data_IF_888694325475
#
_entry.id   IF_888694325475
#
_cell.length_a   1.000
_cell.length_b   1.000
_cell.length_c   1.000
_cell.angle_alpha   90.00
_cell.angle_beta   90.00
_cell.angle_gamma   90.00
#
_symmetry.space_group_name_H-M   'P 1'
#
loop_
_entity.id
_entity.type
_entity.pdbx_description
1 polymer ?
#
# COMPACT_ATOMS: atom_id res chain seq x y z
N UNK A 1 -87.23 -39.34 -7.37
CA UNK A 1 -85.68 -39.13 -6.51
C UNK A 1 -84.39 -38.13 -7.47
N UNK A 2 -85.15 -38.00 -8.71
CA UNK A 2 -83.98 -36.50 -9.19
C UNK A 2 -84.07 -35.47 -8.63
N UNK A 3 -85.07 -34.64 -7.97
CA UNK A 3 -85.30 -33.49 -7.87
C UNK A 3 -84.71 -33.35 -6.15
N UNK A 4 -84.10 -34.17 -5.23
CA UNK A 4 -83.49 -34.25 -3.97
C UNK A 4 -82.29 -34.56 -4.34
N UNK A 5 -81.67 -35.23 -5.25
CA UNK A 5 -80.05 -35.23 -5.67
C UNK A 5 -79.52 -34.30 -5.81
N UNK A 6 -80.42 -33.35 -7.23
CA UNK A 6 -80.26 -32.14 -7.76
C UNK A 6 -79.78 -30.98 -6.50
N UNK A 7 -80.85 -31.08 -5.90
CA UNK A 7 -80.47 -30.19 -4.30
C UNK A 7 -79.44 -30.22 -3.57
N UNK A 8 -79.14 -31.37 -2.96
CA UNK A 8 -77.73 -31.82 -2.51
C UNK A 8 -76.61 -31.48 -3.41
N UNK A 9 -76.32 -31.64 -4.58
CA UNK A 9 -75.03 -31.40 -5.34
C UNK A 9 -75.25 -29.72 -5.42
N UNK A 10 -76.07 -28.70 -5.59
CA UNK A 10 -75.86 -27.47 -5.81
C UNK A 10 -75.62 -27.22 -3.88
N UNK A 11 -75.78 -27.53 -3.33
CA UNK A 11 -75.83 -27.20 -1.55
C UNK A 11 -74.34 -27.36 -1.35
N UNK A 12 -74.02 -28.54 -1.72
CA UNK A 12 -72.41 -29.05 -1.43
C UNK A 12 -71.39 -28.38 -2.35
N UNK A 13 -72.10 -28.12 -4.24
CA UNK A 13 -71.32 -26.88 -4.52
C UNK A 13 -71.28 -25.61 -4.21
N UNK A 14 -72.45 -25.09 -3.21
CA UNK A 14 -72.27 -23.64 -2.50
C UNK A 14 -71.24 -23.69 -1.57
N UNK A 15 -71.59 -24.80 -0.85
CA UNK A 15 -70.24 -24.94 0.59
C UNK A 15 -69.12 -25.13 -0.08
N UNK A 16 -68.55 -25.89 -0.68
CA UNK A 16 -67.41 -25.80 -1.12
C UNK A 16 -66.92 -24.55 -2.13
N UNK A 17 -68.23 -24.08 -2.62
CA UNK A 17 -67.35 -22.68 -3.29
C UNK A 17 -66.93 -21.20 -1.95
N UNK A 18 -67.98 -21.76 -0.67
CA UNK A 18 -67.93 -21.08 0.34
C UNK A 18 -66.74 -21.09 1.14
N UNK A 19 -66.12 -22.14 1.23
CA UNK A 19 -65.20 -22.96 1.89
C UNK A 19 -63.79 -22.14 0.80
N UNK A 20 -63.97 -22.33 -0.66
CA UNK A 20 -62.66 -21.58 -1.25
C UNK A 20 -62.38 -20.30 -1.16
N UNK A 21 -63.50 -19.75 -0.87
CA UNK A 21 -63.94 -17.96 -1.22
C UNK A 21 -62.71 -17.63 0.60
N UNK A 22 -63.31 -18.48 1.36
CA UNK A 22 -62.82 -17.93 2.99
C UNK A 22 -61.32 -18.35 2.56
N UNK A 23 -60.71 -19.48 2.21
CA UNK A 23 -59.74 -20.04 2.36
C UNK A 23 -58.95 -18.52 1.22
N UNK A 24 -59.35 -18.28 0.09
CA UNK A 24 -58.71 -16.95 -0.81
C UNK A 24 -58.52 -15.57 0.46
N UNK A 25 -59.70 -15.50 0.65
CA UNK A 25 -59.18 -14.13 1.60
C UNK A 25 -58.27 -14.58 3.07
N UNK A 26 -58.02 -15.70 3.15
CA UNK A 26 -57.21 -15.54 4.54
C UNK A 26 -55.49 -15.85 3.66
N UNK A 27 -55.41 -16.38 2.29
CA UNK A 27 -54.54 -16.45 1.75
C UNK A 27 -53.96 -14.95 1.47
N UNK A 28 -54.97 -14.08 1.32
CA UNK A 28 -54.61 -12.53 0.60
C UNK A 28 -54.71 -11.87 2.38
N UNK A 29 -54.94 -12.23 2.94
CA UNK A 29 -54.64 -11.88 4.40
C UNK A 29 -52.91 -11.67 4.83
N UNK A 30 -52.88 -13.28 4.65
CA UNK A 30 -51.45 -13.54 5.07
C UNK A 30 -50.16 -13.08 3.97
N UNK A 31 -50.43 -12.62 2.56
CA UNK A 31 -49.71 -12.41 1.48
C UNK A 31 -49.65 -11.39 2.05
N UNK A 32 -50.72 -9.99 2.74
CA UNK A 32 -50.45 -8.67 3.08
C UNK A 32 -49.74 -8.56 4.30
N UNK A 33 -49.54 -9.66 5.50
CA UNK A 33 -48.86 -9.31 6.40
C UNK A 33 -47.93 -9.84 5.91
N UNK A 34 -47.24 -10.64 5.50
CA UNK A 34 -46.08 -10.97 4.64
C UNK A 34 -45.08 -10.15 3.94
N UNK A 35 -45.87 -9.26 3.03
CA UNK A 35 -45.58 -8.14 2.53
C UNK A 35 -45.32 -6.97 3.65
N UNK A 36 -45.85 -7.11 4.52
CA UNK A 36 -45.72 -5.54 5.82
C UNK A 36 -44.37 -6.17 6.11
N UNK A 37 -43.82 -7.10 6.80
CA UNK A 37 -42.81 -7.80 7.34
C UNK A 37 -41.53 -7.46 6.38
N UNK A 38 -41.44 -7.94 5.47
CA UNK A 38 -40.32 -7.73 4.40
C UNK A 38 -39.30 -6.38 4.29
N UNK A 39 -39.84 -5.32 4.76
CA UNK A 39 -39.54 -4.22 4.23
C UNK A 39 -38.56 -3.96 6.11
N UNK A 40 -39.26 -4.71 7.20
CA UNK A 40 -38.96 -4.13 7.71
C UNK A 40 -37.53 -4.96 8.48
N UNK A 41 -37.62 -6.18 7.90
CA UNK A 41 -36.39 -7.18 8.09
C UNK A 41 -35.06 -6.60 7.33
N UNK A 42 -35.92 -5.75 5.64
CA UNK A 42 -34.68 -5.38 4.74
C UNK A 42 -34.03 -4.33 5.59
N UNK A 43 -34.79 -3.10 6.30
CA UNK A 43 -34.37 -2.75 7.01
C UNK A 43 -33.54 -2.76 8.23
N UNK A 44 -33.65 -4.13 8.94
CA UNK A 44 -33.32 -4.68 9.88
C UNK A 44 -31.69 -5.09 9.40
N UNK A 45 -31.92 -5.84 8.13
CA UNK A 45 -30.76 -6.31 7.69
C UNK A 45 -29.37 -5.36 7.27
N UNK A 46 -30.04 -4.27 6.69
CA UNK A 46 -28.59 -2.86 6.53
C UNK A 46 -28.40 -2.22 7.49
N UNK A 47 -29.05 -2.25 8.71
CA UNK A 47 -28.60 -2.29 9.73
C UNK A 47 -27.74 -2.62 10.98
N UNK A 48 -27.77 -4.12 10.63
CA UNK A 48 -26.74 -5.11 10.39
C UNK A 48 -25.39 -5.13 10.27
N UNK A 49 -26.02 -4.98 8.83
CA UNK A 49 -24.30 -4.21 7.72
C UNK A 49 -24.22 -3.05 7.78
N UNK A 50 -24.41 -2.12 8.57
CA UNK A 50 -23.81 -1.30 8.99
C UNK A 50 -22.97 -1.47 10.55
N UNK A 51 -23.70 -2.16 11.51
CA UNK A 51 -23.13 -2.37 12.81
C UNK A 51 -22.28 -3.13 12.58
N UNK A 52 -22.43 -4.18 11.98
CA UNK A 52 -20.91 -5.00 11.26
C UNK A 52 -19.86 -4.41 10.31
N UNK A 53 -19.79 -3.33 9.61
CA UNK A 53 -18.93 -2.28 9.26
C UNK A 53 -18.21 -1.78 10.59
N UNK A 54 -19.60 -1.20 11.39
CA UNK A 54 -18.84 -0.30 12.20
C UNK A 54 -18.01 -1.34 13.75
N UNK A 55 -18.82 -2.49 13.57
CA UNK A 55 -18.05 -3.46 14.77
C UNK A 55 -16.73 -3.84 13.83
N UNK A 56 -16.65 -4.27 12.65
CA UNK A 56 -15.11 -4.46 12.05
C UNK A 56 -13.98 -3.18 12.00
N UNK A 57 -14.46 -1.84 11.71
CA UNK A 57 -14.02 -0.76 11.65
C UNK A 57 -13.46 -0.91 13.25
N UNK A 58 -14.10 -1.05 14.38
CA UNK A 58 -13.55 -0.94 15.33
C UNK A 58 -12.77 -2.12 16.18
N UNK A 59 -13.11 -3.18 15.42
CA UNK A 59 -12.17 -4.48 15.81
C UNK A 59 -10.86 -4.78 15.30
N UNK A 60 -10.86 -3.62 14.02
CA UNK A 60 -9.52 -3.34 13.25
C UNK A 60 -8.45 -2.47 14.13
N UNK A 61 -9.17 -1.59 14.86
CA UNK A 61 -8.72 -0.78 15.75
C UNK A 61 -7.84 -1.76 17.05
N UNK A 62 -8.51 -2.79 17.06
CA UNK A 62 -7.77 -3.28 18.36
C UNK A 62 -6.93 -4.91 18.36
N UNK A 63 -7.08 -5.04 17.33
CA UNK A 63 -5.79 -5.88 16.28
C UNK A 63 -4.65 -5.04 16.57
N UNK A 64 -3.99 -5.33 18.35
CA UNK A 64 -2.83 -5.35 18.05
C UNK A 64 -1.63 -6.16 17.09
N UNK A 65 -0.74 -5.03 16.17
CA UNK A 65 -0.18 -6.12 15.32
C UNK A 65 0.59 -6.30 16.26
N UNK A 66 0.88 -7.53 16.21
CA UNK A 66 1.40 -8.71 17.46
C UNK A 66 2.89 -8.37 17.54
N UNK A 67 3.65 -7.47 16.34
CA UNK A 67 4.87 -7.33 16.17
C UNK A 67 5.40 -5.65 15.98
N UNK A 68 4.38 -4.68 16.73
CA UNK A 68 4.45 -3.34 16.70
C UNK A 68 5.20 -2.99 17.50
N UNK A 69 6.56 -2.52 17.32
CA UNK A 69 7.35 -1.76 17.83
C UNK A 69 7.09 -0.52 18.41
N UNK A 70 7.16 -0.35 19.67
CA UNK A 70 6.83 1.06 20.11
C UNK A 70 7.61 2.34 20.45
N UNK A 71 6.96 3.15 20.17
CA UNK A 71 7.81 4.42 20.54
C UNK A 71 8.89 4.51 20.93
N UNK A 72 8.54 4.25 22.35
CA UNK A 72 9.86 4.37 23.52
C UNK A 72 11.21 3.32 23.03
N UNK A 73 10.82 1.92 22.50
CA UNK A 73 11.28 1.00 21.82
C UNK A 73 12.18 1.63 21.13
N UNK A 74 11.87 1.97 20.08
CA UNK A 74 12.27 2.40 18.68
C UNK A 74 13.46 3.92 19.19
N UNK A 75 13.07 4.48 19.88
CA UNK A 75 13.82 5.36 20.48
C UNK A 75 15.67 4.89 21.48
N UNK A 76 15.24 3.88 22.15
CA UNK A 76 16.19 2.96 22.56
C UNK A 76 17.01 2.71 21.63
N UNK A 77 16.39 1.91 20.04
CA UNK A 77 17.28 1.13 19.51
C UNK A 77 18.13 2.36 18.75
N UNK A 78 17.38 3.70 19.00
CA UNK A 78 17.97 5.28 18.12
C UNK A 78 19.06 5.54 18.85
N UNK A 79 19.25 5.17 20.07
CA UNK A 79 20.32 5.86 21.01
C UNK A 79 21.39 4.27 20.90
N UNK A 80 21.11 3.74 20.71
CA UNK A 80 21.97 2.49 20.57
C UNK A 80 22.42 2.41 19.02
N UNK A 81 22.12 2.43 17.96
CA UNK A 81 22.66 2.92 16.70
C UNK A 81 23.60 3.73 16.71
N UNK A 82 23.26 5.15 17.23
CA UNK A 82 24.06 6.11 17.31
C UNK A 82 25.51 6.02 18.10
N UNK A 83 25.37 4.95 19.30
CA UNK A 83 26.51 4.98 19.96
C UNK A 83 27.43 3.88 19.17
N UNK A 84 26.83 2.73 18.46
CA UNK A 84 27.27 2.11 17.86
C UNK A 84 28.39 2.43 16.91
N UNK A 85 27.42 3.22 15.79
CA UNK A 85 28.05 4.53 14.64
C UNK A 85 29.42 5.11 15.40
N UNK A 86 29.25 5.82 16.15
CA UNK A 86 30.11 6.54 16.90
C UNK A 86 31.92 5.30 17.44
N UNK A 87 31.55 4.44 17.73
CA UNK A 87 32.62 3.30 17.62
C UNK A 87 32.92 2.93 16.16
N UNK A 88 32.65 2.87 15.28
CA UNK A 88 32.47 2.02 14.07
C UNK A 88 31.43 1.04 13.79
N UNK A 89 30.47 0.88 14.34
CA UNK A 89 30.18 -0.41 14.30
C UNK A 89 28.72 0.22 13.65
N UNK A 90 28.75 -1.27 12.37
CA UNK A 90 27.21 -1.26 11.52
C UNK A 90 26.76 -2.47 11.75
N UNK A 91 25.70 -2.41 11.57
CA UNK A 91 24.63 -3.03 11.53
C UNK A 91 23.81 -3.99 10.24
N UNK A 92 23.63 -5.10 10.06
CA UNK A 92 23.32 -5.52 8.25
C UNK A 92 21.64 -4.97 8.56
N UNK A 93 21.21 -4.51 7.40
CA UNK A 93 19.52 -4.28 7.42
C UNK A 93 18.48 -5.51 7.64
N UNK A 94 18.96 -6.38 7.51
CA UNK A 94 18.14 -7.63 8.21
C UNK A 94 18.29 -7.90 9.12
N UNK A 95 19.10 -7.77 10.31
CA UNK A 95 18.99 -7.92 11.60
C UNK A 95 18.35 -6.87 12.53
N UNK A 96 17.82 -5.25 11.99
CA UNK A 96 17.76 -4.31 12.45
C UNK A 96 16.22 -4.28 12.02
N UNK A 97 15.42 -5.01 11.04
CA UNK A 97 14.08 -5.36 10.48
C UNK A 97 13.44 -5.25 11.21
N UNK A 98 12.44 -4.71 10.88
CA UNK A 98 10.87 -4.14 11.81
C UNK A 98 9.45 -3.37 11.34
N UNK A 99 8.63 -3.71 11.33
CA UNK A 99 7.27 -3.43 10.77
C UNK A 99 6.08 -2.98 11.28
N UNK A 100 6.14 -1.62 11.14
CA UNK A 100 4.95 -0.89 11.66
C UNK A 100 3.78 -0.53 11.07
N UNK A 101 4.04 0.12 9.98
CA UNK A 101 3.61 0.57 8.57
C UNK A 101 3.89 0.13 7.27
N UNK A 102 5.07 -0.03 6.95
CA UNK A 102 5.74 -0.25 5.75
C UNK A 102 5.40 -1.90 5.10
N UNK A 103 5.02 -1.85 4.47
CA UNK A 103 4.43 -2.95 3.29
C UNK A 103 5.36 -4.46 4.31
N UNK A 104 6.63 -4.51 4.26
CA UNK A 104 7.61 -5.55 4.85
C UNK A 104 8.77 -4.12 5.96
N UNK A 105 9.55 -4.61 6.34
CA UNK A 105 10.56 -4.48 7.28
C UNK A 105 11.01 -2.72 7.15
N UNK A 106 10.90 -2.27 6.34
CA UNK A 106 11.57 -1.10 5.34
C UNK A 106 11.14 0.73 6.76
N UNK A 107 10.69 -0.04 7.60
CA UNK A 107 10.37 1.22 9.05
C UNK A 107 12.24 0.91 9.88
N UNK A 108 11.79 -0.21 10.21
CA UNK A 108 13.38 -0.69 10.49
C UNK A 108 14.71 -0.17 10.48
N UNK A 109 14.44 -0.32 8.81
CA UNK A 109 15.67 0.21 8.13
C UNK A 109 15.76 1.54 8.06
N UNK A 110 14.79 2.32 7.74
CA UNK A 110 15.19 3.75 7.76
C UNK A 110 15.10 4.32 8.94
N UNK A 111 14.34 3.93 10.32
CA UNK A 111 14.89 3.71 11.62
C UNK A 111 16.41 3.87 11.87
N UNK A 112 16.37 2.74 11.45
CA UNK A 112 18.29 2.87 11.74
C UNK A 112 19.18 3.78 10.60
N UNK A 113 18.72 3.94 9.35
CA UNK A 113 19.61 4.41 8.37
C UNK A 113 19.62 6.34 9.30
N UNK A 114 18.60 6.83 9.88
CA UNK A 114 18.33 8.23 10.25
C UNK A 114 19.20 7.94 11.66
N UNK A 115 19.09 7.19 12.11
CA UNK A 115 19.92 6.75 13.50
C UNK A 115 20.92 7.21 13.43
N UNK A 116 21.63 6.48 12.47
CA UNK A 116 23.09 6.44 12.22
C UNK A 116 23.52 8.23 11.14
N UNK A 117 22.88 7.97 9.97
CA UNK A 117 23.32 9.16 9.76
C UNK A 117 22.51 10.77 9.90
N UNK A 118 21.73 10.80 11.44
CA UNK A 118 20.90 11.59 11.66
C UNK A 118 20.24 12.39 10.71
N UNK A 119 19.11 13.68 11.22
CA UNK A 119 18.11 14.01 10.11
C UNK A 119 18.43 15.18 9.97
N UNK A 120 18.42 16.02 8.80
CA UNK A 120 18.47 17.58 8.97
C UNK A 120 17.28 18.02 8.83
N UNK A 121 16.36 18.13 8.57
CA UNK A 121 14.72 18.48 8.45
C UNK A 121 13.43 17.81 8.47
N UNK A 122 13.30 15.86 8.33
CA UNK A 122 12.72 15.32 8.67
C UNK A 122 11.80 15.69 7.60
N UNK A 123 11.79 15.96 6.53
CA UNK A 123 11.14 16.28 5.18
C UNK A 123 10.86 14.62 4.69
N UNK A 124 9.88 14.19 4.37
CA UNK A 124 9.75 13.09 3.38
C UNK A 124 9.00 13.23 2.43
N UNK A 125 8.92 13.18 0.98
CA UNK A 125 8.30 13.16 -0.04
C UNK A 125 7.66 11.33 -0.13
N UNK A 126 6.62 10.81 -0.20
CA UNK A 126 6.02 9.36 -0.51
C UNK A 126 5.33 9.37 -1.60
N UNK A 127 5.73 8.64 -2.56
CA UNK A 127 4.79 8.63 -4.09
C UNK A 127 4.14 7.51 -3.68
N UNK A 128 2.23 7.51 -4.53
CA UNK A 128 2.09 6.27 -4.34
C UNK A 128 1.63 6.01 -2.38
N UNK A 129 0.94 6.83 -1.62
CA UNK A 129 1.02 6.67 -0.71
C UNK A 129 -0.09 5.90 0.40
N UNK A 130 -1.12 5.50 -0.50
CA UNK A 130 -2.18 4.60 -0.21
C UNK A 130 -2.95 5.06 0.47
N UNK A 131 -3.43 4.55 1.25
CA UNK A 131 -4.37 5.21 2.28
C UNK A 131 -3.81 6.15 3.53
N UNK A 132 -2.39 5.83 3.38
CA UNK A 132 -1.18 6.71 4.21
C UNK A 132 -1.26 6.10 5.81
N UNK A 133 -1.86 5.06 6.25
CA UNK A 133 -1.44 3.68 7.12
C UNK A 133 -0.48 2.89 7.00
N UNK A 134 -0.44 2.47 5.48
CA UNK A 134 0.97 1.10 5.12
C UNK A 134 1.10 2.08 4.05
N UNK A 135 2.76 2.98 4.16
CA UNK A 135 3.67 3.00 3.61
C UNK A 135 4.79 3.75 4.54
N UNK A 136 5.84 3.96 3.69
CA UNK A 136 7.36 3.82 4.30
C UNK A 136 7.85 5.52 5.02
N UNK A 137 6.75 6.39 4.74
CA UNK A 137 6.77 7.52 5.51
C UNK A 137 5.77 7.37 6.98
N UNK A 138 5.03 6.61 6.64
CA UNK A 138 4.16 6.49 7.82
C UNK A 138 4.36 6.14 9.69
N UNK A 139 5.54 5.28 9.84
CA UNK A 139 6.69 5.16 10.98
C UNK A 139 6.93 6.75 11.10
N UNK A 140 7.40 7.25 10.28
CA UNK A 140 8.38 8.21 10.71
C UNK A 140 7.53 9.47 10.96
N UNK A 141 6.17 9.56 9.87
CA UNK A 141 5.11 10.76 10.70
C UNK A 141 4.76 10.71 11.88
N UNK A 142 4.01 9.23 12.66
CA UNK A 142 3.45 9.30 13.46
C UNK A 142 4.06 8.79 14.61
N UNK A 143 5.60 8.46 14.94
CA UNK A 143 6.11 7.70 16.26
C UNK A 143 7.60 9.13 15.88
N UNK A 144 7.68 9.71 15.04
CA UNK A 144 9.31 10.61 14.81
C UNK A 144 8.59 11.61 14.41
N UNK A 145 7.68 12.07 14.24
CA UNK A 145 7.35 13.64 13.66
C UNK A 145 7.94 13.99 12.71
N UNK A 146 8.06 13.82 11.47
CA UNK A 146 8.39 14.33 10.26
C UNK A 146 7.39 14.62 9.77
N UNK A 147 7.53 16.00 8.53
CA UNK A 147 6.65 16.74 8.18
C UNK A 147 7.02 15.86 6.50
N UNK A 148 5.32 15.52 6.07
CA UNK A 148 5.13 14.53 4.92
C UNK A 148 4.96 15.67 3.35
N UNK A 149 5.12 14.90 2.07
CA UNK A 149 3.96 15.16 1.63
C UNK A 149 3.72 13.58 0.93
N UNK A 150 2.38 13.32 1.09
CA UNK A 150 1.86 12.18 0.83
C UNK A 150 1.40 12.09 -0.23
N UNK A 151 1.57 11.68 -1.46
CA UNK A 151 0.71 11.60 -3.14
C UNK A 151 -0.14 10.59 -3.19
N UNK A 152 -1.08 10.10 -3.64
CA UNK A 152 -1.91 9.44 -4.62
C UNK A 152 -2.85 9.44 -5.70
N UNK A 153 -3.40 8.89 -6.88
CA UNK A 153 -4.08 9.42 -7.52
C UNK A 153 -5.49 9.08 -7.01
N UNK A 154 -5.86 7.82 -6.37
CA UNK A 154 -6.89 7.83 -6.04
C UNK A 154 -7.45 8.85 -5.01
N UNK A 155 -8.79 8.92 -5.26
CA UNK A 155 -9.75 9.85 -4.29
C UNK A 155 -10.07 9.44 -3.08
N UNK A 156 -10.40 8.15 -3.27
CA UNK A 156 -10.88 7.27 -1.97
C UNK A 156 -9.62 6.78 -0.82
N UNK A 157 -8.56 7.30 -1.35
CA UNK A 157 -7.11 6.79 -0.52
C UNK A 157 -6.95 8.09 -0.13
N UNK A 158 -7.07 9.31 -0.97
CA UNK A 158 -6.67 10.76 -0.12
C UNK A 158 -7.91 11.17 1.18
N UNK A 159 -8.65 10.70 0.70
CA UNK A 159 -10.22 11.00 2.11
C UNK A 159 -9.75 9.89 3.12
N UNK A 160 -9.10 8.92 2.90
CA UNK A 160 -8.68 8.21 4.25
C UNK A 160 -7.56 8.72 4.64
N UNK A 161 -6.65 8.94 3.74
CA UNK A 161 -5.10 9.57 4.81
C UNK A 161 -5.69 10.88 5.09
N UNK A 162 -6.20 11.70 4.52
CA UNK A 162 -6.68 12.89 5.81
C UNK A 162 -7.53 12.71 6.64
N UNK A 163 -8.79 11.72 6.81
CA UNK A 163 -9.23 11.20 8.04
C UNK A 163 -8.57 10.69 9.01
N UNK A 164 -7.88 9.83 8.39
CA UNK A 164 -6.45 9.01 9.81
C UNK A 164 -5.68 10.27 10.15
N UNK A 165 -4.73 11.05 9.58
CA UNK A 165 -4.01 11.85 9.94
C UNK A 165 -4.90 13.67 10.29
N UNK A 166 -5.78 13.88 10.56
CA UNK A 166 -6.25 14.95 10.47
C UNK A 166 -6.93 14.40 12.47
N UNK A 167 -7.36 12.88 12.67
CA UNK A 167 -7.78 12.76 14.11
C UNK A 167 -7.07 12.22 14.61
N UNK A 168 -5.40 11.51 14.06
CA UNK A 168 -4.39 10.80 15.20
C UNK A 168 -4.04 11.82 16.01
N UNK A 169 -3.79 11.51 17.48
CA UNK A 169 -3.34 11.98 18.64
C UNK A 169 -1.82 12.83 18.47
N UNK A 170 -0.68 12.03 17.41
CA UNK A 170 0.50 12.45 17.13
C UNK A 170 0.61 13.41 15.86
N UNK A 171 -0.49 13.34 15.04
CA UNK A 171 -0.18 14.23 14.29
C UNK A 171 -1.46 15.56 13.78
N UNK A 172 -2.34 15.72 14.29
CA UNK A 172 -3.65 16.10 14.38
C UNK A 172 -3.39 17.90 14.55
N UNK A 173 -1.93 18.05 14.81
CA UNK A 173 -1.59 19.24 15.39
C UNK A 173 -0.45 20.13 14.24
N UNK A 174 -0.29 19.12 13.15
CA UNK A 174 1.01 19.06 12.27
C UNK A 174 0.50 18.16 11.68
N UNK A 175 -0.33 17.73 10.78
CA UNK A 175 -0.79 16.82 9.72
C UNK A 175 0.16 16.90 8.43
N UNK A 176 0.07 15.92 7.94
CA UNK A 176 1.35 15.86 6.29
C UNK A 176 0.39 16.47 5.53
N UNK A 177 1.20 17.25 4.66
CA UNK A 177 0.38 17.48 3.23
C UNK A 177 0.15 16.07 2.37
N UNK A 178 -1.21 15.92 1.55
CA UNK A 178 -1.64 14.99 1.36
C UNK A 178 -2.45 15.73 -0.26
N UNK A 179 -1.48 15.05 -1.21
CA UNK A 179 -1.88 15.26 -2.66
C UNK A 179 -2.54 14.51 -3.81
N UNK A 180 -3.35 14.61 -4.08
CA UNK A 180 -4.47 13.73 -5.12
C UNK A 180 -3.68 13.97 -6.66
N UNK A 181 -2.98 12.93 -6.92
CA UNK A 181 -1.84 13.80 -7.99
C UNK A 181 -1.29 12.27 -8.91
N UNK A 182 -1.85 12.03 -9.91
CA UNK A 182 -1.37 11.00 -10.98
C UNK A 182 -0.07 11.56 -11.33
N UNK A 183 1.25 10.87 -10.99
CA UNK A 183 2.68 11.67 -11.03
C UNK A 183 3.10 11.20 -12.56
N UNK A 184 3.86 12.04 -13.38
CA UNK A 184 4.68 11.68 -14.13
C UNK A 184 5.80 12.60 -14.42
N UNK A 185 6.50 12.51 -15.08
CA UNK A 185 8.03 12.83 -15.84
C UNK A 185 7.62 14.64 -15.78
N UNK A 186 6.48 14.75 -16.31
CA UNK A 186 6.61 16.77 -16.29
C UNK A 186 5.83 17.53 -15.48
N UNK A 187 4.89 16.35 -14.47
CA UNK A 187 3.93 17.55 -13.44
C UNK A 187 5.32 17.12 -11.69
N UNK A 188 6.10 15.98 -11.76
CA UNK A 188 6.79 15.39 -10.39
C UNK A 188 7.08 17.00 -10.06
N UNK A 189 7.87 17.72 -10.45
CA UNK A 189 8.69 18.48 -9.77
C UNK A 189 8.01 19.69 -9.60
N UNK A 190 6.75 19.95 -10.45
CA UNK A 190 5.97 21.07 -9.83
C UNK A 190 4.89 20.39 -8.41
N UNK A 191 4.83 19.32 -8.47
CA UNK A 191 4.03 18.71 -7.07
C UNK A 191 4.74 18.89 -5.99
N UNK A 192 5.90 18.59 -6.21
CA UNK A 192 6.99 18.72 -5.49
C UNK A 192 6.68 20.14 -4.47
N UNK A 193 7.67 21.01 -5.80
CA UNK A 193 7.93 22.63 -5.06
C UNK A 193 6.35 23.37 -4.86
N UNK A 194 5.23 22.92 -5.48
CA UNK A 194 3.94 23.41 -4.64
C UNK A 194 3.67 23.35 -2.84
N UNK A 195 4.32 22.04 -2.88
CA UNK A 195 4.44 21.70 -1.27
C UNK A 195 5.02 22.16 -0.48
N UNK A 196 6.23 22.96 -0.77
CA UNK A 196 7.58 23.26 0.00
C UNK A 196 8.35 21.85 0.20
N UNK A 197 8.40 20.92 -0.82
CA UNK A 197 9.52 20.24 -0.78
C UNK A 197 10.87 20.38 -1.79
N UNK A 198 10.80 21.18 -2.26
CA UNK A 198 11.63 21.50 -2.98
C UNK A 198 12.91 22.28 -2.74
N UNK A 199 13.43 21.22 -2.06
CA UNK A 199 14.73 21.92 -0.75
C UNK A 199 15.51 20.68 -0.81
N UNK A 200 16.68 20.30 -0.25
CA UNK A 200 17.30 18.87 0.82
C UNK A 200 15.97 18.57 1.43
N UNK A 201 15.62 17.22 1.25
CA UNK A 201 14.95 16.59 2.11
C UNK A 201 15.16 15.26 2.52
N UNK A 202 15.15 14.98 3.69
CA UNK A 202 15.57 13.56 4.59
C UNK A 202 15.30 12.24 3.81
N UNK A 203 14.39 12.38 3.40
CA UNK A 203 13.77 10.64 2.86
C UNK A 203 12.88 11.43 1.57
N UNK A 204 12.95 10.68 -0.04
CA UNK A 204 11.96 10.64 -1.08
C UNK A 204 12.06 8.61 -1.37
N UNK A 205 10.99 8.56 -0.97
CA UNK A 205 9.72 7.17 -1.17
C UNK A 205 9.36 7.04 -2.60
N UNK A 206 9.59 6.39 -3.56
CA UNK A 206 9.17 6.17 -4.99
C UNK A 206 8.63 4.87 -5.03
N UNK A 207 7.16 4.29 -5.06
CA UNK A 207 6.68 3.12 -5.36
C UNK A 207 5.40 2.75 -5.64
N UNK A 208 5.41 3.31 -6.80
CA UNK A 208 4.59 3.91 -7.83
C UNK A 208 3.73 2.89 -8.72
N UNK A 209 4.33 1.15 -9.10
CA UNK A 209 4.00 0.70 -9.48
C UNK A 209 3.99 0.15 -11.12
N UNK A 210 4.69 1.57 -11.55
CA UNK A 210 5.49 1.65 -12.88
C UNK A 210 6.48 2.58 -13.47
N UNK A 211 5.74 3.77 -13.42
CA UNK A 211 7.10 5.24 -13.94
C UNK A 211 8.11 5.50 -12.31
N UNK A 212 8.55 4.34 -11.79
CA UNK A 212 9.16 4.43 -10.58
C UNK A 212 10.82 4.96 -11.48
N UNK A 213 11.43 4.53 -11.89
CA UNK A 213 12.57 4.75 -12.87
C UNK A 213 12.26 6.36 -13.63
N UNK A 214 11.24 6.57 -14.01
CA UNK A 214 11.14 8.18 -15.28
C UNK A 214 10.70 9.39 -14.18
N UNK A 215 10.21 8.98 -12.73
CA UNK A 215 9.77 9.79 -11.88
C UNK A 215 10.96 10.38 -11.05
N UNK A 216 11.78 9.19 -10.60
CA UNK A 216 13.44 9.27 -9.86
C UNK A 216 14.40 10.28 -11.18
N UNK A 217 13.71 10.09 -12.70
CA UNK A 217 15.06 10.45 -13.16
C UNK A 217 15.01 11.99 -13.76
N UNK A 218 13.22 12.01 -13.48
CA UNK A 218 12.77 13.78 -13.88
C UNK A 218 12.81 14.50 -12.69
N UNK A 219 12.65 14.07 -11.32
CA UNK A 219 13.15 14.86 -10.27
C UNK A 219 14.51 15.64 -10.17
N UNK A 220 14.28 16.96 -10.21
CA UNK A 220 15.52 17.88 -10.31
C UNK A 220 14.94 18.61 -8.86
N UNK A 221 13.99 19.27 -8.63
CA UNK A 221 13.40 20.15 -7.51
C UNK A 221 13.89 19.44 -5.90
N UNK A 222 14.09 18.34 -5.61
CA UNK A 222 13.89 17.49 -4.45
C UNK A 222 15.71 16.96 -4.33
N UNK A 223 16.23 17.29 -3.34
CA UNK A 223 17.76 16.91 -2.72
C UNK A 223 17.24 15.95 -1.78
N UNK A 224 16.81 14.43 -1.78
CA UNK A 224 17.15 13.81 -0.79
C UNK A 224 18.41 13.15 -0.60
N UNK A 225 18.37 13.09 0.94
CA UNK A 225 19.65 12.43 1.37
C UNK A 225 19.47 10.80 1.42
N UNK A 226 18.31 10.08 1.42
CA UNK A 226 18.00 8.87 1.48
C UNK A 226 16.80 8.51 0.12
N UNK A 227 16.76 7.71 -0.60
CA UNK A 227 15.82 7.19 -1.51
C UNK A 227 15.31 6.33 -1.49
N UNK A 228 14.60 5.63 -1.12
CA UNK A 228 13.98 4.01 -1.61
C UNK A 228 13.18 3.86 -2.18
N UNK A 229 13.21 3.23 -3.13
CA UNK A 229 12.69 2.59 -4.50
C UNK A 229 12.20 1.27 -4.74
N UNK A 230 11.23 0.70 -5.06
CA UNK A 230 10.50 -0.53 -5.95
C UNK A 230 11.21 -0.41 -6.93
N UNK A 231 11.81 -1.98 -7.46
CA UNK A 231 12.02 -2.60 -7.99
C UNK A 231 11.64 -3.76 -8.80
N UNK A 232 11.35 -4.08 -9.51
CA UNK A 232 10.57 -5.05 -10.64
C UNK A 232 11.60 -6.31 -10.07
N UNK A 233 11.85 -6.81 -8.75
CA UNK A 233 13.11 -7.82 -8.20
C UNK A 233 13.10 -8.97 -8.96
N UNK A 234 11.65 -9.19 -10.08
CA UNK A 234 11.70 -10.74 -11.22
C UNK A 234 13.38 -10.22 -12.20
N UNK A 235 13.78 -8.84 -12.57
CA UNK A 235 15.29 -8.80 -13.46
C UNK A 235 16.25 -9.30 -12.31
N UNK A 236 16.39 -9.55 -10.97
CA UNK A 236 17.22 -9.89 -10.29
C UNK A 236 18.59 -8.97 -10.64
N UNK A 237 19.23 -8.88 -10.98
CA UNK A 237 20.51 -7.75 -11.76
C UNK A 237 21.04 -8.41 -13.31
N UNK A 238 20.00 -8.94 -13.60
CA UNK A 238 20.38 -9.52 -15.21
C UNK A 238 20.35 -8.58 -16.66
N UNK A 239 19.89 -7.73 -16.17
CA UNK A 239 19.64 -6.78 -17.33
C UNK A 239 19.30 -4.99 -16.93
N UNK A 240 19.38 -4.09 -17.12
CA UNK A 240 19.81 -3.12 -16.76
C UNK A 240 18.35 -2.34 -17.94
N UNK A 241 16.98 -2.29 -17.22
CA UNK A 241 15.59 -2.87 -18.19
C UNK A 241 14.48 -1.77 -17.12
N UNK A 242 13.77 -1.22 -17.91
CA UNK A 242 12.65 -0.44 -17.00
C UNK A 242 11.33 -0.36 -18.23
N UNK A 243 10.37 -0.38 -17.64
CA UNK A 243 8.95 -0.39 -18.53
C UNK A 243 8.78 0.88 -19.24
N UNK A 244 8.31 0.86 -20.71
CA UNK A 244 8.66 2.45 -21.79
C UNK A 244 7.63 3.62 -20.67
N UNK A 245 8.37 4.51 -20.65
CA UNK A 245 7.56 5.70 -20.51
C UNK A 245 5.96 5.91 -20.92
N UNK A 246 4.51 6.00 -19.91
CA UNK A 246 3.61 6.07 -20.33
C UNK A 246 3.25 7.26 -19.32
N UNK A 247 3.13 8.61 -19.25
CA UNK A 247 2.31 9.13 -18.33
C UNK A 247 0.66 8.40 -17.31
N UNK A 248 0.30 7.74 -18.41
CA UNK A 248 -0.73 6.84 -18.39
C UNK A 248 -0.61 5.77 -18.03
N UNK A 249 0.31 4.84 -17.65
CA UNK A 249 0.43 3.81 -17.38
C UNK A 249 0.28 3.17 -16.01
N UNK A 250 -0.92 2.00 -16.18
CA UNK A 250 -1.47 1.51 -15.36
C UNK A 250 -0.58 0.01 -15.36
N UNK A 251 -0.46 -0.77 -13.87
CA UNK A 251 0.16 -1.70 -13.80
C UNK A 251 -1.12 -2.87 -13.80
N UNK A 252 -0.20 -3.91 -14.61
CA UNK A 252 -1.21 -4.97 -15.39
C UNK A 252 -0.48 -6.58 -14.55
N UNK A 253 -1.76 -7.06 -14.44
CA UNK A 253 -1.22 -8.92 -13.86
C UNK A 253 -0.84 -9.71 -15.78
N UNK A 254 0.40 -10.11 -14.94
CA UNK A 254 0.87 -11.13 -15.95
C UNK A 254 0.40 -12.31 -15.15
N UNK A 255 -0.33 -13.42 -15.75
CA UNK A 255 -0.43 -14.74 -14.91
C UNK A 255 0.02 -15.49 -16.05
N UNK A 256 0.78 -16.77 -15.36
CA UNK A 256 1.05 -17.92 -15.84
C UNK A 256 0.08 -19.00 -15.24
N UNK A 257 -1.20 -19.41 -15.77
CA UNK A 257 -2.35 -20.35 -15.47
C UNK A 257 -1.88 -21.56 -15.34
N UNK A 258 -0.73 -22.62 -15.93
CA UNK A 258 -0.30 -23.54 -15.40
C UNK A 258 0.54 -23.53 -14.55
N UNK A 259 1.46 -22.72 -14.19
CA UNK A 259 1.95 -22.83 -13.01
C UNK A 259 1.70 -22.14 -12.07
N UNK A 260 0.45 -21.78 -11.99
CA UNK A 260 -0.21 -20.91 -11.01
C UNK A 260 0.87 -19.42 -10.18
N UNK A 261 1.32 -18.70 -11.29
CA UNK A 261 2.27 -17.94 -10.93
C UNK A 261 1.45 -16.16 -11.78
N UNK A 262 1.95 -15.42 -10.59
CA UNK A 262 1.33 -13.71 -11.27
C UNK A 262 2.47 -13.03 -10.65
N UNK A 263 2.43 -12.12 -11.72
CA UNK A 263 3.31 -11.19 -11.20
C UNK A 263 3.04 -9.46 -11.90
N UNK A 264 2.91 -8.81 -11.41
CA UNK A 264 3.34 -7.04 -11.89
C UNK A 264 4.04 -6.81 -12.77
N UNK A 265 3.44 -6.35 -14.06
CA UNK A 265 3.83 -5.94 -15.32
C UNK A 265 4.81 -4.06 -14.54
N UNK A 266 5.26 -4.00 -14.09
CA UNK A 266 5.87 -2.53 -13.82
C UNK A 266 7.40 -2.51 -13.30
N UNK A 267 7.86 -0.99 -13.21
CA UNK A 267 9.04 -0.29 -12.39
C UNK A 267 10.59 -0.63 -13.33
N UNK A 268 11.68 -0.90 -12.47
CA UNK A 268 12.62 -1.00 -13.44
C UNK A 268 13.47 -2.17 -12.65
N UNK A 269 14.19 -2.75 -13.17
CA UNK A 269 15.39 -3.59 -12.37
C UNK A 269 16.47 -2.58 -11.64
N UNK A 270 17.05 -3.51 -10.62
CA UNK A 270 17.76 -3.50 -9.98
C UNK A 270 19.37 -2.57 -10.31
N UNK A 271 19.73 -3.45 -11.72
CA UNK A 271 20.54 -2.52 -12.60
C UNK A 271 20.46 -1.11 -13.08
N UNK A 272 19.04 -1.14 -13.44
CA UNK A 272 18.55 -0.06 -14.41
C UNK A 272 18.91 1.23 -12.74
N UNK A 273 18.19 0.92 -11.60
CA UNK A 273 18.09 2.04 -10.88
C UNK A 273 19.37 2.06 -10.28
N UNK A 274 20.39 1.75 -9.85
CA UNK A 274 21.67 1.76 -9.65
C UNK A 274 22.59 2.85 -10.64
N UNK A 275 22.22 2.19 -11.98
CA UNK A 275 22.68 3.42 -13.06
C UNK A 275 22.58 4.53 -12.93
N UNK A 276 20.97 5.06 -12.66
CA UNK A 276 20.50 6.16 -12.98
C UNK A 276 21.00 6.94 -10.81
N UNK A 277 20.88 5.98 -10.08
CA UNK A 277 21.16 6.30 -8.18
C UNK A 277 22.72 6.89 -8.81
N UNK A 278 23.64 6.27 -9.46
CA UNK A 278 25.16 6.97 -9.77
C UNK A 278 24.98 8.20 -10.76
N UNK A 279 24.66 8.37 -11.60
CA UNK A 279 24.05 9.37 -12.40
C UNK A 279 23.56 10.48 -11.33
N UNK A 280 23.04 10.41 -10.28
CA UNK A 280 22.31 11.57 -9.51
C UNK A 280 23.41 11.68 -8.38
N UNK A 281 24.41 10.89 -8.29
CA UNK A 281 25.19 11.28 -6.82
C UNK A 281 24.38 10.56 -5.73
N UNK A 282 23.99 8.80 -5.83
CA UNK A 282 23.72 8.31 -4.73
C UNK A 282 24.67 6.75 -5.34
N UNK A 283 24.71 6.26 -4.46
CA UNK A 283 25.17 4.84 -4.00
C UNK A 283 24.18 4.15 -3.71
N UNK A 284 23.92 2.52 -4.26
CA UNK A 284 22.74 1.51 -3.21
C UNK A 284 23.54 0.96 -1.88
N UNK A 285 23.01 1.31 -0.90
CA UNK A 285 23.67 0.42 0.22
C UNK A 285 22.80 -0.37 1.33
N UNK A 286 21.74 -1.17 0.30
CA UNK A 286 20.80 -2.42 0.85
C UNK A 286 19.44 -2.54 0.26
N UNK A 287 18.46 -3.19 0.86
CA UNK A 287 17.62 -3.40 0.39
C UNK A 287 16.45 -4.18 1.37
N UNK A 288 15.06 -3.89 1.47
CA UNK A 288 14.65 -4.69 2.61
C UNK A 288 15.01 -6.51 2.46
N UNK A 289 14.31 -7.31 3.20
CA UNK A 289 14.36 -8.35 3.30
C UNK A 289 14.23 -8.98 1.86
N UNK A 290 13.34 -8.93 1.19
CA UNK A 290 12.79 -9.30 0.24
C UNK A 290 13.51 -9.08 -1.07
N UNK A 291 14.44 -7.92 -1.07
CA UNK A 291 15.16 -7.59 -2.64
C UNK A 291 13.66 -6.18 -3.15
N UNK A 292 12.52 -5.98 -2.45
CA UNK A 292 11.58 -5.64 -3.48
C UNK A 292 12.11 -3.93 -3.27
N UNK A 293 12.09 -3.25 -2.23
CA UNK A 293 12.53 -2.26 -1.77
C UNK A 293 14.22 -1.94 -1.48
N UNK A 294 14.68 -0.48 -2.54
CA UNK A 294 16.13 -0.90 -2.60
C UNK A 294 16.65 0.57 -2.06
N UNK A 295 17.75 0.64 -1.40
CA UNK A 295 17.63 2.15 -0.74
C UNK A 295 19.34 2.78 -1.42
N UNK A 296 19.11 3.69 -1.73
CA UNK A 296 20.06 4.43 -1.97
C UNK A 296 20.35 5.89 -1.19
N UNK A 297 21.81 5.62 -0.59
CA UNK A 297 22.11 6.80 -0.12
C UNK A 297 22.91 7.91 -0.84
N UNK A 298 23.30 9.32 -0.51
CA UNK A 298 23.73 10.22 -1.07
C UNK A 298 25.37 10.33 -1.03
N UNK A 299 26.08 10.00 -1.64
CA UNK A 299 27.47 9.96 -2.01
C UNK A 299 28.08 11.15 -1.00
N UNK A 300 27.95 12.13 -0.75
CA UNK A 300 28.47 12.93 0.41
C UNK A 300 28.36 12.45 2.01
N UNK A 301 27.39 11.45 2.22
CA UNK A 301 26.52 10.87 3.44
C UNK A 301 27.71 9.91 4.13
N UNK A 302 27.96 9.80 5.24
CA UNK A 302 28.53 8.99 5.74
C UNK A 302 28.85 7.40 5.05
N UNK A 303 29.82 7.26 4.06
CA UNK A 303 30.34 6.74 3.16
C UNK A 303 31.36 5.52 3.81
N UNK A 304 31.37 5.82 4.74
CA UNK A 304 32.66 4.89 5.75
C UNK A 304 31.73 3.77 6.74
N UNK A 305 30.48 4.34 7.10
CA UNK A 305 29.30 3.42 7.59
C UNK A 305 28.38 2.57 7.40
N UNK A 306 28.11 3.45 5.60
CA UNK A 306 26.80 2.69 5.47
C UNK A 306 27.46 2.72 3.75
N UNK A 307 28.65 1.85 3.53
CA UNK A 307 29.57 2.10 2.05
C UNK A 307 28.11 1.27 1.03
N UNK A 308 28.96 1.74 -0.20
CA UNK A 308 27.86 1.18 -1.78
C UNK A 308 28.13 -0.74 -1.29
N UNK A 309 27.34 -1.44 -1.60
CA UNK A 309 26.97 -2.86 -1.28
C UNK A 309 26.89 -3.72 -3.16
N UNK A 310 27.37 -4.58 -3.46
CA UNK A 310 27.45 -5.50 -4.47
C UNK A 310 25.48 -5.85 -4.67
N UNK A 311 25.00 -5.72 -5.93
CA UNK A 311 23.64 -5.71 -6.29
C UNK A 311 23.05 -6.87 -6.07
N UNK A 312 23.74 -7.64 -6.02
CA UNK A 312 23.73 -9.49 -5.77
C UNK A 312 23.17 -9.55 -4.07
N UNK A 313 23.68 -8.53 -3.20
CA UNK A 313 23.16 -8.45 -1.68
C UNK A 313 22.03 -8.05 -1.37
N UNK A 314 21.06 -7.56 -2.41
CA UNK A 314 19.64 -7.32 -2.62
C UNK A 314 18.56 -8.32 -2.69
N UNK A 315 19.25 -9.53 -2.84
CA UNK A 315 18.62 -11.09 -3.13
C UNK A 315 18.76 -12.14 -2.61
N UNK A 316 19.13 -11.80 -1.23
CA UNK A 316 19.44 -13.03 -0.36
C UNK A 316 18.66 -13.77 -0.11
N UNK A 317 17.42 -13.43 -0.26
CA UNK A 317 16.26 -14.16 0.86
C UNK A 317 15.85 -15.03 -0.46
N UNK A 318 15.60 -16.79 0.06
CA UNK A 318 15.33 -17.32 -1.18
C UNK A 318 14.03 -16.95 -2.13
N UNK A 319 13.09 -16.33 -1.24
CA UNK A 319 11.81 -15.66 -2.26
C UNK A 319 12.65 -15.20 -3.14
N UNK A 320 13.44 -14.28 -3.39
CA UNK A 320 13.79 -13.59 -4.35
C UNK A 320 14.19 -14.20 -6.01
N UNK A 321 15.63 -15.29 -5.46
CA UNK A 321 15.36 -16.17 -6.28
C UNK A 321 14.33 -17.34 -6.68
N UNK A 322 13.35 -17.91 -6.01
CA UNK A 322 12.59 -18.50 -6.16
C UNK A 322 11.34 -17.81 -7.32
N UNK A 323 10.98 -16.48 -6.76
CA UNK A 323 10.47 -15.34 -7.64
C UNK A 323 10.90 -15.13 -9.13
N UNK A 324 12.80 -14.98 -9.08
CA UNK A 324 13.13 -14.93 -10.78
C UNK A 324 12.68 -15.90 -11.29
N UNK A 325 13.08 -17.44 -11.15
CA UNK A 325 12.97 -18.31 -12.03
C UNK A 325 11.63 -19.20 -12.33
N UNK A 326 10.61 -17.97 -12.14
CA UNK A 326 9.28 -18.42 -12.26
C UNK A 326 8.58 -17.50 -12.85
N UNK A 327 9.14 -16.07 -12.78
CA UNK A 327 8.17 -15.17 -13.22
C UNK A 327 9.34 -14.45 -14.69
N UNK A 328 10.15 -14.76 -14.90
CA UNK A 328 10.87 -14.33 -15.78
C UNK A 328 10.71 -14.24 -17.20
N UNK A 329 10.28 -15.12 -17.33
CA UNK A 329 9.26 -15.77 -19.34
C UNK A 329 8.63 -14.77 -19.28
N UNK A 330 7.86 -14.67 -18.37
CA UNK A 330 5.85 -13.84 -18.30
C UNK A 330 6.80 -12.12 -18.81
N UNK A 331 7.89 -11.88 -17.51
CA UNK A 331 8.75 -10.62 -17.97
C UNK A 331 9.34 -10.04 -19.60
N UNK A 332 10.52 -10.94 -19.76
CA UNK A 332 10.87 -11.11 -20.94
C UNK A 332 9.73 -11.11 -22.53
N UNK A 333 9.04 -11.63 -22.09
CA UNK A 333 7.74 -11.19 -23.58
C UNK A 333 7.16 -9.98 -23.19
N UNK A 334 7.08 -9.13 -21.99
CA UNK A 334 6.69 -8.05 -22.40
C UNK A 334 7.68 -6.68 -22.94
N UNK A 335 7.22 -5.96 -23.29
CA UNK A 335 8.51 -4.74 -23.89
C UNK A 335 8.90 -4.51 -22.48
N UNK A 336 10.48 -3.95 -23.00
CA UNK A 336 11.09 -3.02 -21.78
C UNK A 336 12.03 -2.12 -22.71
N UNK A 337 12.68 -1.24 -21.86
CA UNK A 337 13.08 -0.63 -22.61
C UNK A 337 14.60 -0.26 -21.55
N UNK A 338 15.55 -0.83 -22.71
CA UNK A 338 17.20 -0.91 -21.98
C UNK A 338 17.50 0.69 -22.04
N UNK A 339 18.30 0.55 -20.49
CA UNK A 339 18.76 2.01 -20.31
C UNK A 339 20.48 2.29 -20.16
#
# INVERSE_FOLDING_TARGET
MFKRNANRLTQSNNDAATQLAALASRLAELERQCAGIAPQLGTLGSRFDAMEALLRGQTAAVVQQPNYVDRGTQQLLAMEYRRDARTGVAHDFESVEFRNHSQNGEDGILHYIFSVIGTTNKYVVEMCAGDGRECNAANLIINHGWHALLCDGSEENIRTATAFYWRHPDTMRIPPAISREWLTAENVNEVISRHGFDQQIDLLSIDVDGNDYWLWRAIQVANPRVVIIEIQAGWMSDASVTVPYDPGFCVRKLVDPEQHIEVDYCGASLPAMVKLGREKGYRLVGANRYGFNVIFLRDDIAAGLLPEIPAEHCFRHPVARWQYGRVQHLLRAEPWDEI
#
